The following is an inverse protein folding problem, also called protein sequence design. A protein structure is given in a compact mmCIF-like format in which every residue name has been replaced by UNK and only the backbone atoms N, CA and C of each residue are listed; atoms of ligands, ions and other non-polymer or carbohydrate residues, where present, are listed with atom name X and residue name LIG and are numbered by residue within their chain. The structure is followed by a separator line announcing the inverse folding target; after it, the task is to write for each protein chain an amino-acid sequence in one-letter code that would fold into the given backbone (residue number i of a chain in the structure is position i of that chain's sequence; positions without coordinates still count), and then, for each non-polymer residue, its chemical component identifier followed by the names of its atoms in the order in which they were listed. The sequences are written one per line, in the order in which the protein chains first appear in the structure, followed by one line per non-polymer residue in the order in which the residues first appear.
data_IF_158667297697
#
_entry.id   IF_158667297697
#
_cell.length_a   1.000
_cell.length_b   1.000
_cell.length_c   1.000
_cell.angle_alpha   90.00
_cell.angle_beta   90.00
_cell.angle_gamma   90.00
#
_symmetry.space_group_name_H-M   'P 1'
#
loop_
_entity.id
_entity.type
_entity.pdbx_description
1 polymer ?
#
# COMPACT_ATOMS: atom_id res chain seq x y z
N UNK A 1 21.95 -52.36 -51.97
CA UNK A 1 21.03 -52.04 -51.02
C UNK A 1 20.83 -50.77 -50.42
N UNK A 2 19.88 -50.17 -51.12
CA UNK A 2 19.61 -48.78 -50.73
C UNK A 2 18.58 -48.64 -49.59
N UNK A 3 19.41 -48.08 -48.30
CA UNK A 3 18.59 -47.45 -47.45
C UNK A 3 17.69 -46.17 -47.58
N UNK A 4 16.60 -46.23 -47.75
CA UNK A 4 15.48 -45.38 -47.31
C UNK A 4 15.57 -44.43 -46.11
N UNK A 5 16.13 -43.47 -45.34
CA UNK A 5 16.07 -42.78 -44.44
C UNK A 5 14.25 -42.01 -44.24
N UNK A 6 13.60 -42.22 -43.75
CA UNK A 6 12.58 -41.55 -43.63
C UNK A 6 12.50 -40.17 -42.54
N UNK A 7 12.44 -39.15 -43.26
CA UNK A 7 12.80 -37.60 -41.87
C UNK A 7 11.69 -37.80 -41.06
N UNK A 8 11.76 -37.74 -39.33
CA UNK A 8 11.26 -37.71 -38.89
C UNK A 8 10.56 -36.21 -38.41
N UNK A 9 9.50 -35.93 -39.06
CA UNK A 9 9.18 -34.72 -38.90
C UNK A 9 8.46 -34.43 -37.14
N UNK A 10 9.48 -33.67 -36.58
CA UNK A 10 8.92 -33.07 -34.76
C UNK A 10 8.56 -31.77 -34.94
N UNK A 11 7.23 -31.90 -34.72
CA UNK A 11 6.10 -30.68 -34.82
C UNK A 11 6.44 -30.15 -33.67
N UNK A 12 6.97 -29.25 -33.16
CA UNK A 12 6.40 -28.74 -31.71
C UNK A 12 5.69 -27.63 -31.83
N UNK A 13 4.69 -28.02 -31.08
CA UNK A 13 3.18 -27.13 -30.75
C UNK A 13 3.68 -26.16 -30.19
N UNK A 14 4.00 -24.74 -30.70
CA UNK A 14 4.01 -23.82 -29.56
C UNK A 14 2.66 -23.49 -29.42
N UNK A 15 2.29 -23.96 -28.09
CA UNK A 15 0.85 -23.64 -27.23
C UNK A 15 0.95 -21.86 -26.79
N UNK A 16 0.21 -20.98 -26.87
CA UNK A 16 0.76 -19.68 -26.25
C UNK A 16 0.39 -19.82 -25.19
N UNK A 17 0.87 -19.62 -24.29
CA UNK A 17 1.09 -19.29 -22.83
C UNK A 17 0.17 -18.53 -22.64
N UNK A 18 -1.26 -18.23 -22.68
CA UNK A 18 -1.63 -17.08 -21.80
C UNK A 18 -0.78 -16.56 -20.43
N UNK A 19 -0.13 -15.73 -20.52
CA UNK A 19 0.04 -14.51 -19.48
C UNK A 19 -0.98 -13.83 -19.11
N UNK A 20 -1.57 -14.17 -17.88
CA UNK A 20 -2.50 -12.86 -16.97
C UNK A 20 -1.18 -11.95 -16.98
N UNK A 21 -1.88 -10.70 -16.78
CA UNK A 21 -1.33 -9.41 -16.55
C UNK A 21 -1.92 -9.19 -15.66
N UNK A 22 -1.27 -8.70 -13.93
CA UNK A 22 -1.42 -8.27 -13.14
C UNK A 22 -2.28 -7.18 -13.13
N UNK A 23 -3.64 -7.07 -12.61
CA UNK A 23 -4.49 -6.11 -12.30
C UNK A 23 -4.46 -5.34 -10.90
N UNK A 24 -4.46 -3.97 -10.88
CA UNK A 24 -4.53 -3.31 -9.50
C UNK A 24 -5.49 -3.30 -9.50
N UNK A 25 -5.72 -3.32 -7.75
CA UNK A 25 -6.72 -3.87 -6.93
C UNK A 25 -7.40 -2.64 -7.03
N UNK A 26 -9.06 -2.74 -7.24
CA UNK A 26 -9.63 -1.95 -6.88
C UNK A 26 -9.96 -1.16 -5.63
N UNK A 27 -10.07 -0.08 -5.57
CA UNK A 27 -10.31 0.91 -4.14
C UNK A 27 -11.74 0.48 -3.48
N UNK A 28 -11.64 -0.07 -2.15
CA UNK A 28 -12.85 -0.50 -1.37
C UNK A 28 -12.79 0.09 0.10
N UNK A 29 -14.19 0.38 0.55
CA UNK A 29 -14.13 1.14 2.09
C UNK A 29 -13.24 0.25 2.92
N UNK A 30 -12.73 0.58 3.81
CA UNK A 30 -12.46 -0.29 5.40
C UNK A 30 -12.18 0.74 6.41
N UNK A 31 -12.36 0.16 7.37
CA UNK A 31 -12.58 0.49 8.86
C UNK A 31 -11.10 -0.14 9.89
N UNK A 32 -9.84 0.73 9.88
CA UNK A 32 -8.87 -0.10 10.45
C UNK A 32 -8.97 0.77 12.12
N UNK A 33 -8.73 -0.22 12.83
CA UNK A 33 -8.91 0.17 14.42
C UNK A 33 -7.34 0.75 15.01
N UNK A 34 -7.34 1.71 15.75
CA UNK A 34 -5.68 2.38 16.15
C UNK A 34 -5.87 1.75 17.50
N UNK A 35 -4.06 1.64 17.50
CA UNK A 35 -3.80 0.82 18.64
C UNK A 35 -4.25 1.60 19.87
N UNK A 36 -4.64 0.87 20.88
CA UNK A 36 -5.44 1.39 22.07
C UNK A 36 -6.80 1.28 22.13
N UNK A 37 -7.47 1.38 20.88
CA UNK A 37 -9.17 0.64 20.84
C UNK A 37 -9.59 2.44 21.07
N UNK A 38 -9.07 3.29 20.99
CA UNK A 38 -10.12 4.39 21.17
C UNK A 38 -10.31 5.52 20.12
N UNK A 39 -9.62 4.71 18.85
CA UNK A 39 -10.11 5.46 17.43
C UNK A 39 -10.05 4.32 16.26
N UNK A 40 -10.98 5.29 15.20
CA UNK A 40 -11.19 4.08 14.52
C UNK A 40 -10.62 5.15 12.99
N UNK A 41 -9.70 4.56 12.02
CA UNK A 41 -9.77 5.55 11.22
C UNK A 41 -10.35 4.78 9.77
N UNK A 42 -11.43 5.07 9.36
CA UNK A 42 -12.14 5.03 7.97
C UNK A 42 -11.49 5.49 6.86
N UNK A 43 -11.77 4.56 5.21
CA UNK A 43 -11.57 4.97 4.30
C UNK A 43 -12.66 4.86 3.16
N UNK A 44 -12.87 5.51 2.99
CA UNK A 44 -13.82 5.23 1.92
C UNK A 44 -13.39 5.34 0.54
N UNK A 45 -13.37 4.59 -0.64
CA UNK A 45 -13.54 4.52 -1.47
C UNK A 45 -14.27 5.81 -2.63
N UNK A 46 -13.37 5.88 -3.58
CA UNK A 46 -13.88 6.98 -4.74
C UNK A 46 -14.84 7.11 -4.89
N UNK A 47 -15.69 8.24 -5.02
CA UNK A 47 -17.26 8.52 -5.52
C UNK A 47 -17.46 7.88 -6.66
N UNK A 48 -17.00 7.95 -7.52
CA UNK A 48 -17.67 7.35 -8.42
C UNK A 48 -17.30 6.10 -8.78
N UNK A 49 -16.84 4.58 -7.63
CA UNK A 49 -17.46 3.68 -7.74
C UNK A 49 -18.55 3.16 -6.26
N UNK A 50 -19.07 4.65 -5.77
CA UNK A 50 -20.23 3.86 -4.76
C UNK A 50 -21.41 3.27 -5.29
N UNK A 51 -21.41 2.81 -6.45
CA UNK A 51 -22.93 2.43 -6.93
C UNK A 51 -23.41 0.98 -6.59
N UNK A 52 -21.99 0.47 -6.10
CA UNK A 52 -22.08 -0.96 -5.87
C UNK A 52 -22.15 -1.09 -4.61
N UNK A 53 -22.86 -2.23 -3.85
CA UNK A 53 -22.64 -2.52 -2.31
C UNK A 53 -21.37 -3.96 -2.73
N UNK A 54 -20.29 -3.23 -2.30
CA UNK A 54 -19.54 -4.02 -1.84
C UNK A 54 -18.59 -4.69 -0.17
N UNK A 55 -17.97 -5.73 -0.27
CA UNK A 55 -17.89 -6.23 1.23
C UNK A 55 -17.31 -5.14 1.41
N UNK A 56 -16.79 -4.64 2.67
CA UNK A 56 -15.77 -3.67 3.30
C UNK A 56 -14.77 -4.47 4.21
N UNK A 57 -13.77 -4.17 4.57
CA UNK A 57 -12.83 -4.66 5.51
C UNK A 57 -12.70 -3.99 6.68
N UNK A 58 -12.78 -5.09 7.61
CA UNK A 58 -12.44 -4.61 9.44
C UNK A 58 -11.36 -5.35 9.76
N UNK A 59 -10.47 -4.39 9.70
CA UNK A 59 -9.30 -4.99 10.27
C UNK A 59 -9.36 -4.91 11.85
N UNK A 60 -9.19 -6.33 12.53
CA UNK A 60 -9.31 -6.85 13.33
C UNK A 60 -8.38 -6.19 14.60
N UNK A 61 -7.43 -6.00 14.24
CA UNK A 61 -6.25 -4.75 15.16
C UNK A 61 -5.38 -4.05 14.23
N UNK A 62 -4.19 -3.44 14.50
CA UNK A 62 -3.76 -2.27 13.59
C UNK A 62 -2.38 -3.55 13.14
N UNK A 63 -2.39 -4.95 13.53
CA UNK A 63 -1.58 -5.88 13.33
C UNK A 63 -2.02 -7.02 12.04
N UNK A 64 -3.05 -6.89 11.37
CA UNK A 64 -3.64 -7.97 10.82
C UNK A 64 -4.85 -8.93 11.65
N UNK A 65 -6.05 -9.17 11.56
CA UNK A 65 -6.83 -9.77 11.16
C UNK A 65 -8.29 -9.35 10.18
N UNK A 66 -8.71 -10.24 8.86
CA UNK A 66 -9.17 -9.50 7.99
C UNK A 66 -10.69 -10.21 8.37
N UNK A 67 -11.63 -8.93 8.92
CA UNK A 67 -13.21 -9.51 9.06
C UNK A 67 -14.11 -8.84 8.28
N UNK A 68 -14.82 -9.82 6.74
CA UNK A 68 -15.72 -8.59 5.95
C UNK A 68 -17.04 -8.34 6.58
N UNK A 69 -17.73 -7.31 6.82
CA UNK A 69 -18.89 -7.01 7.22
C UNK A 69 -19.70 -6.75 5.44
N UNK A 70 -20.94 -7.91 5.92
CA UNK A 70 -21.30 -7.56 4.53
C UNK A 70 -22.39 -6.61 4.51
N UNK A 71 -22.30 -5.51 5.55
CA UNK A 71 -23.63 -4.10 5.50
C UNK A 71 -22.97 -3.13 4.60
N UNK A 72 -21.94 -3.50 3.55
CA UNK A 72 -21.71 -2.97 2.14
C UNK A 72 -21.70 -1.48 2.18
N UNK A 73 -22.20 -0.60 3.16
CA UNK A 73 -21.84 0.75 2.86
C UNK A 73 -21.59 1.98 3.85
N UNK A 74 -20.04 1.59 4.16
CA UNK A 74 -19.34 2.06 5.53
C UNK A 74 -19.89 4.22 4.98
N UNK A 75 -19.68 4.57 3.69
CA UNK A 75 -19.94 5.78 2.96
C UNK A 75 -21.35 6.26 3.47
N UNK A 76 -22.70 5.28 4.19
CA UNK A 76 -23.48 5.77 4.67
C UNK A 76 -23.42 5.98 5.92
N UNK A 77 -23.02 5.62 7.03
CA UNK A 77 -22.72 5.67 8.30
C UNK A 77 -21.65 6.59 8.32
N UNK A 78 -20.37 7.02 7.66
CA UNK A 78 -19.19 7.75 7.65
C UNK A 78 -19.33 8.97 6.82
N UNK A 79 -19.26 10.12 6.50
CA UNK A 79 -19.79 11.73 6.07
C UNK A 79 -18.43 11.22 5.44
N UNK A 80 -16.93 11.03 6.11
CA UNK A 80 -15.99 11.74 5.00
C UNK A 80 -14.70 10.29 5.43
N UNK A 81 -13.48 9.88 4.84
CA UNK A 81 -12.51 9.46 5.24
C UNK A 81 -11.69 10.70 6.60
N UNK A 82 -11.24 9.88 7.17
CA UNK A 82 -10.69 10.29 8.72
C UNK A 82 -10.81 9.23 9.62
N UNK A 83 -10.18 9.71 10.71
CA UNK A 83 -10.09 9.67 11.84
C UNK A 83 -11.27 9.71 13.18
N UNK A 84 -11.75 8.46 13.84
CA UNK A 84 -13.34 8.88 14.59
C UNK A 84 -12.78 8.03 15.64
N UNK A 85 -13.69 9.07 17.05
CA UNK A 85 -13.60 8.14 18.16
C UNK A 85 -14.35 6.83 18.16
N UNK A 86 -13.94 6.20 18.52
CA UNK A 86 -14.92 4.39 18.43
C UNK A 86 -16.35 4.84 18.99
N UNK A 87 -17.41 4.16 18.23
CA UNK A 87 -18.57 4.88 18.81
C UNK A 87 -18.94 6.00 17.76
N UNK A 88 -18.42 6.89 17.17
CA UNK A 88 -18.54 8.48 16.75
C UNK A 88 -18.98 8.26 15.62
N UNK A 89 -20.23 8.80 14.69
CA UNK A 89 -19.96 9.07 13.11
C UNK A 89 -19.36 11.04 12.72
N UNK A 90 -19.16 11.06 14.52
CA UNK A 90 -18.43 12.53 13.63
C UNK A 90 -17.00 12.72 13.73
N UNK A 91 -16.31 12.94 12.82
CA UNK A 91 -14.80 13.15 12.70
C UNK A 91 -14.03 13.67 13.42
N UNK A 92 -12.95 13.79 13.84
CA UNK A 92 -11.93 14.39 14.91
C UNK A 92 -11.04 15.07 13.80
N UNK A 93 -11.07 14.55 12.59
CA UNK A 93 -10.14 15.17 11.09
C UNK A 93 -10.38 14.48 10.00
N UNK A 94 -10.50 15.10 9.01
CA UNK A 94 -11.13 13.98 7.33
C UNK A 94 -9.15 14.40 6.17
N UNK A 95 -9.65 13.49 5.52
CA UNK A 95 -8.58 13.38 4.62
C UNK A 95 -9.28 13.38 2.82
N UNK A 96 -8.67 14.11 1.82
CA UNK A 96 -9.62 13.74 0.99
C UNK A 96 -9.00 13.02 -0.03
N UNK A 97 -8.15 11.91 0.20
CA UNK A 97 -7.09 10.91 -0.72
C UNK A 97 -7.69 10.08 -0.43
N UNK A 98 -7.19 8.87 -1.30
CA UNK A 98 -7.33 7.51 -1.06
C UNK A 98 -6.05 6.54 -0.64
N UNK A 99 -6.34 5.53 0.28
CA UNK A 99 -4.81 5.01 0.29
C UNK A 99 -5.60 3.73 0.75
N UNK A 100 -4.77 2.25 0.43
CA UNK A 100 -4.86 1.19 1.11
C UNK A 100 -4.34 0.58 1.82
N UNK A 101 -3.14 1.56 2.75
CA UNK A 101 -2.60 1.27 4.09
C UNK A 101 -2.23 2.60 4.72
N UNK A 102 -2.98 2.73 5.40
CA UNK A 102 -2.56 3.79 6.84
C UNK A 102 -1.99 3.12 8.20
N UNK A 103 -0.97 3.88 8.84
CA UNK A 103 -0.97 4.02 10.08
C UNK A 103 -0.97 5.02 10.68
N UNK A 104 -1.89 4.98 11.99
CA UNK A 104 -1.87 6.08 12.80
C UNK A 104 -1.74 5.67 14.15
N UNK A 105 -1.26 6.78 14.44
CA UNK A 105 -0.59 6.96 15.78
C UNK A 105 -1.43 6.56 17.07
N UNK A 106 -1.60 6.37 17.93
CA UNK A 106 -2.79 6.04 19.40
C UNK A 106 -2.84 7.20 19.71
N UNK A 107 -2.03 8.94 19.76
CA UNK A 107 -2.02 9.57 20.08
C UNK A 107 -3.16 10.22 18.91
N UNK A 108 -4.24 9.80 18.09
CA UNK A 108 -5.19 10.14 17.52
C UNK A 108 -4.83 11.53 16.73
N UNK A 109 -3.70 11.88 16.52
CA UNK A 109 -2.78 12.92 15.81
C UNK A 109 -1.93 12.74 14.40
N UNK A 110 -1.21 11.80 14.51
CA UNK A 110 -0.13 11.08 13.41
C UNK A 110 -0.62 10.22 12.74
N UNK A 111 -0.20 10.52 11.96
CA UNK A 111 -1.12 9.15 10.52
C UNK A 111 0.41 9.75 9.43
N UNK A 112 0.43 7.57 8.79
CA UNK A 112 1.52 7.84 7.82
C UNK A 112 0.63 7.29 7.08
N UNK A 113 0.81 7.72 5.76
CA UNK A 113 0.16 7.05 4.50
C UNK A 113 1.10 6.71 3.38
N UNK A 114 0.52 5.19 3.06
CA UNK A 114 1.44 4.31 2.03
C UNK A 114 1.19 4.72 0.87
N UNK A 115 1.93 5.06 0.14
CA UNK A 115 1.75 4.93 -1.59
C UNK A 115 0.78 3.68 -2.09
N UNK A 116 0.48 4.10 -3.42
CA UNK A 116 -0.31 3.53 -4.00
C UNK A 116 0.65 2.32 -4.93
N UNK A 117 0.44 1.23 -5.46
CA UNK A 117 1.20 0.24 -5.91
C UNK A 117 1.91 0.76 -7.54
N UNK A 118 3.68 1.13 -7.37
CA UNK A 118 3.72 2.32 -8.34
C UNK A 118 3.42 1.74 -9.65
N UNK A 119 3.66 2.21 -10.71
CA UNK A 119 3.81 1.69 -11.83
C UNK A 119 5.21 2.06 -12.54
N UNK A 120 5.00 0.90 -13.65
CA UNK A 120 6.82 0.99 -14.54
C UNK A 120 6.10 2.06 -15.16
N UNK A 121 7.08 3.08 -15.59
CA UNK A 121 7.16 4.50 -16.36
C UNK A 121 6.52 5.57 -15.65
N UNK A 122 6.39 5.52 -14.66
CA UNK A 122 6.14 6.90 -13.94
C UNK A 122 7.00 8.11 -13.38
N UNK A 123 8.20 7.37 -14.19
CA UNK A 123 9.36 8.29 -13.45
C UNK A 123 10.16 8.18 -11.70
N UNK A 124 9.55 7.28 -11.64
CA UNK A 124 9.22 6.82 -9.61
C UNK A 124 8.96 8.02 -9.04
N UNK A 125 7.50 8.87 -10.05
CA UNK A 125 6.95 10.07 -8.99
C UNK A 125 6.29 9.80 -8.19
N UNK A 126 5.66 8.08 -8.39
CA UNK A 126 4.98 7.27 -7.01
C UNK A 126 5.30 8.34 -6.14
N UNK A 127 3.70 8.42 -5.07
CA UNK A 127 4.42 8.81 -3.82
C UNK A 127 4.40 7.34 -3.10
N UNK A 128 5.18 7.35 -2.13
CA UNK A 128 6.89 5.97 -1.04
C UNK A 128 5.72 6.25 -0.10
N UNK A 129 5.52 7.60 0.36
CA UNK A 129 5.03 7.78 2.08
C UNK A 129 4.69 8.98 2.22
N UNK A 130 3.58 9.62 2.81
CA UNK A 130 3.30 10.99 2.89
C UNK A 130 3.27 10.57 4.76
N UNK A 131 3.52 12.00 5.56
CA UNK A 131 3.22 12.26 6.98
C UNK A 131 2.45 13.31 7.01
N UNK A 132 1.49 13.06 8.23
CA UNK A 132 0.19 13.57 8.51
C UNK A 132 -0.10 14.07 9.96
N UNK A 133 -0.25 15.17 9.95
CA UNK A 133 -0.68 15.52 11.61
C UNK A 133 -2.04 16.50 11.68
N UNK A 134 -2.91 15.70 11.87
CA UNK A 134 -4.39 16.22 12.28
C UNK A 134 -5.21 16.00 10.98
N UNK A 135 -4.78 15.14 9.73
CA UNK A 135 -5.18 15.38 8.44
C UNK A 135 -4.84 15.87 7.55
N UNK A 136 -3.44 17.11 7.63
CA UNK A 136 -3.06 17.94 7.49
C UNK A 136 -1.49 17.31 6.74
N UNK A 137 -1.47 17.53 5.46
CA UNK A 137 0.36 16.67 5.31
C UNK A 137 1.29 17.70 5.86
N UNK A 138 2.16 16.95 6.05
CA UNK A 138 3.24 17.60 6.94
C UNK A 138 4.50 17.27 5.89
N UNK A 139 5.02 16.12 5.24
CA UNK A 139 5.82 15.63 4.37
C UNK A 139 5.41 14.78 3.95
N UNK A 140 6.14 14.21 2.17
CA UNK A 140 6.04 13.42 1.50
C UNK A 140 6.98 13.07 0.53
N UNK A 141 6.94 11.77 0.58
CA UNK A 141 8.59 11.26 -0.28
C UNK A 141 7.53 10.58 -1.55
N UNK A 142 8.36 10.55 -2.79
CA UNK A 142 8.24 9.21 -3.73
C UNK A 142 9.26 8.43 -3.72
N UNK A 143 8.79 7.09 -4.22
CA UNK A 143 9.67 6.48 -4.71
C UNK A 143 11.05 7.02 -5.21
N UNK A 144 11.53 7.47 -5.91
CA UNK A 144 12.93 7.90 -6.52
C UNK A 144 13.28 9.09 -5.11
N UNK A 145 12.90 9.70 -4.21
CA UNK A 145 13.44 10.01 -3.23
C UNK A 145 14.40 8.97 -1.80
N UNK A 146 13.64 7.59 -2.00
CA UNK A 146 14.42 6.78 -0.94
C UNK A 146 14.91 6.12 -1.67
N UNK A 147 15.07 5.52 -3.20
CA UNK A 147 15.90 4.53 -3.85
C UNK A 147 16.41 5.51 -4.45
N UNK A 148 18.06 5.55 -4.63
CA UNK A 148 18.75 5.57 -5.48
C UNK A 148 18.73 5.50 -6.88
N UNK A 149 19.55 4.13 -6.58
CA UNK A 149 18.95 2.93 -7.72
C UNK A 149 18.42 2.24 -8.64
N UNK A 150 17.32 3.57 -8.86
CA UNK A 150 16.27 3.07 -9.37
C UNK A 150 16.16 2.07 -10.44
N UNK A 151 17.19 1.92 -11.51
CA UNK A 151 16.74 0.53 -11.61
C UNK A 151 17.41 -0.47 -12.10
N UNK A 152 18.13 -0.90 -10.73
CA UNK A 152 17.96 -2.16 -9.88
C UNK A 152 16.57 -2.32 -9.36
N UNK A 153 15.50 -1.50 -8.91
CA UNK A 153 14.48 -2.20 -8.39
C UNK A 153 13.61 -3.50 -9.33
N UNK A 154 13.09 -4.47 -8.42
CA UNK A 154 12.42 -5.82 -9.25
C UNK A 154 11.61 -5.37 -10.00
N UNK A 155 10.94 -5.30 -11.20
CA UNK A 155 10.41 -5.02 -12.21
C UNK A 155 9.44 -5.81 -12.77
N UNK A 156 7.99 -5.71 -12.94
CA UNK A 156 7.28 -6.22 -13.67
C UNK A 156 7.06 -5.56 -14.89
N UNK A 157 6.21 -6.20 -15.92
CA UNK A 157 5.67 -5.13 -16.97
C UNK A 157 5.08 -3.89 -16.63
N UNK A 158 4.33 -4.08 -15.86
CA UNK A 158 3.38 -2.82 -15.38
C UNK A 158 4.00 -2.27 -14.51
N UNK A 159 4.36 -2.80 -13.06
CA UNK A 159 4.70 -2.49 -11.59
C UNK A 159 6.34 -2.33 -11.29
N UNK A 160 6.35 -1.97 -9.97
CA UNK A 160 8.02 -2.31 -9.94
C UNK A 160 7.91 -2.27 -8.43
N UNK A 161 8.66 -2.97 -7.27
CA UNK A 161 8.63 -3.11 -5.74
C UNK A 161 9.51 -2.08 -4.99
N UNK A 162 9.57 -1.56 -4.28
CA UNK A 162 10.75 -0.47 -3.93
C UNK A 162 11.10 -1.43 -1.94
N UNK A 163 9.90 -1.05 -1.57
CA UNK A 163 9.75 -1.64 0.17
C UNK A 163 9.87 -3.23 0.12
N UNK A 164 10.60 -4.27 0.97
CA UNK A 164 10.54 -5.00 1.10
C UNK A 164 10.38 -5.28 2.47
N UNK A 165 9.69 -4.25 3.36
CA UNK A 165 9.41 -4.44 4.63
C UNK A 165 9.18 -3.06 5.62
N UNK A 166 8.21 -2.99 6.37
CA UNK A 166 8.51 -1.58 7.45
C UNK A 166 7.40 -2.51 8.53
N UNK A 167 8.46 -1.10 9.87
CA UNK A 167 8.00 -1.58 11.25
C UNK A 167 7.43 -0.37 11.73
N UNK A 168 6.40 -0.02 12.51
CA UNK A 168 5.74 1.04 13.04
C UNK A 168 5.75 1.01 14.30
N UNK A 169 6.65 1.50 15.05
CA UNK A 169 6.78 2.01 16.38
C UNK A 169 6.10 3.36 16.63
N UNK A 170 4.68 2.95 17.03
CA UNK A 170 3.94 3.88 17.75
C UNK A 170 4.23 4.58 18.93
N UNK A 171 5.10 4.01 20.29
CA UNK A 171 5.28 4.62 21.25
C UNK A 171 6.61 5.77 20.88
N UNK A 172 7.83 4.99 20.24
CA UNK A 172 8.81 6.19 19.83
C UNK A 172 8.45 6.70 18.52
N UNK A 173 6.96 7.02 17.89
CA UNK A 173 6.67 7.73 16.89
C UNK A 173 7.16 7.49 15.34
N UNK A 174 7.80 6.36 15.33
CA UNK A 174 8.98 5.76 14.47
C UNK A 174 8.63 4.73 13.05
N UNK A 175 8.77 5.23 11.93
CA UNK A 175 8.45 4.28 11.11
C UNK A 175 9.64 3.76 10.59
N UNK A 176 10.37 2.54 10.56
CA UNK A 176 11.71 1.85 9.62
C UNK A 176 11.12 1.00 8.36
N UNK A 177 11.42 1.40 7.46
CA UNK A 177 10.91 0.79 5.76
C UNK A 177 12.46 0.56 5.86
N UNK A 178 12.44 -0.93 4.94
CA UNK A 178 13.66 -1.63 4.63
C UNK A 178 13.18 -2.10 2.75
N UNK A 179 14.68 -0.93 2.57
CA UNK A 179 14.74 -0.64 0.82
C UNK A 179 14.49 -2.17 0.23
N UNK A 180 14.03 -2.29 -0.78
CA UNK A 180 14.87 -3.45 -1.79
C UNK A 180 16.12 -2.97 -2.78
N UNK A 181 16.94 -3.54 -3.23
CA UNK A 181 17.93 -3.31 -3.89
C UNK A 181 18.08 -4.93 -4.57
N UNK A 182 18.33 -4.37 -6.16
CA UNK A 182 18.15 -5.47 -7.05
C UNK A 182 17.04 -6.93 -6.68
N UNK A 183 17.33 -7.96 -7.38
CA UNK A 183 16.55 -8.65 -6.80
C UNK A 183 16.97 -9.89 -5.44
N UNK A 184 17.74 -8.44 -4.80
CA UNK A 184 18.40 -9.18 -3.52
C UNK A 184 17.71 -9.06 -2.03
N UNK A 185 16.79 -9.56 -2.12
CA UNK A 185 16.14 -9.52 -0.93
C UNK A 185 16.67 -9.92 0.56
N UNK A 186 17.91 -9.97 0.86
CA UNK A 186 18.90 -9.86 1.71
C UNK A 186 19.14 -8.61 1.82
N UNK A 187 19.77 -7.88 0.73
CA UNK A 187 20.56 -6.38 1.21
C UNK A 187 20.13 -5.08 1.28
N UNK A 188 19.39 -4.93 1.75
CA UNK A 188 18.48 -3.29 1.78
C UNK A 188 18.93 -2.54 2.64
N UNK A 189 19.13 -0.94 2.09
CA UNK A 189 19.20 -0.27 3.04
C UNK A 189 17.88 0.18 3.61
N UNK A 190 17.96 0.30 5.12
CA UNK A 190 17.06 0.77 6.27
C UNK A 190 17.12 2.11 6.39
N UNK A 191 15.82 3.05 6.28
CA UNK A 191 15.48 4.29 6.45
C UNK A 191 14.61 4.32 7.97
N UNK A 192 14.74 5.36 8.84
CA UNK A 192 14.07 5.38 9.61
C UNK A 192 13.49 6.88 9.75
N UNK A 193 12.08 7.06 9.85
CA UNK A 193 11.45 8.56 9.65
C UNK A 193 10.94 8.74 11.12
N UNK A 194 10.86 10.01 11.43
CA UNK A 194 10.37 10.47 12.55
C UNK A 194 8.66 10.58 11.91
N UNK A 195 7.89 10.32 12.43
CA UNK A 195 6.50 10.68 11.89
C UNK A 195 5.76 12.18 12.08
N UNK A 196 6.09 12.64 13.51
CA UNK A 196 5.47 13.60 13.35
C UNK A 196 5.82 14.72 12.54
N UNK A 197 7.44 14.72 11.83
CA UNK A 197 8.34 15.43 11.16
C UNK A 197 8.09 15.40 9.68
N UNK A 198 7.60 13.70 9.67
CA UNK A 198 8.46 12.92 8.55
C UNK A 198 9.76 13.11 8.12
N UNK A 199 10.85 13.60 8.82
CA UNK A 199 12.56 13.45 8.79
C UNK A 199 13.03 12.03 9.17
N UNK A 200 13.79 12.05 7.59
CA UNK A 200 14.27 10.63 7.17
C UNK A 200 15.65 10.56 7.99
N UNK A 201 15.79 9.47 8.01
CA UNK A 201 17.68 9.13 8.24
C UNK A 201 18.32 7.77 8.01
N UNK A 202 19.28 7.10 7.60
CA UNK A 202 19.81 6.01 7.85
C UNK A 202 19.99 5.52 8.41
N UNK A 203 19.74 4.14 9.30
CA UNK A 203 19.76 3.50 10.24
C UNK A 203 20.76 3.10 10.09
N UNK A 204 21.47 3.04 11.17
CA UNK A 204 23.28 2.36 11.54
C UNK A 204 23.47 0.62 11.61
#
# INVERSE_FOLDING_TARGET
MNRQFAPLLLAVLFLPASARSDEEASPYDYIRPVKGGRYIFVMLRPARGRQYAYSYEVYADASSCKSSSKDGLLFKKYPASGLYRKGSTKPLWTVSWYSFDVRVCSDGVHLVRFGPWPRSGDDRKTLALGFFRSGKEVRSYAVRDLVADQQSLPQSFSHYEWMKSSSFDDAGKRLKVELLKGYDYGRGQSLIFDIPTGEKRVAK
#
